data_IF_418908774591
#
_entry.id   IF_418908774591
#
_cell.length_a   1.000
_cell.length_b   1.000
_cell.length_c   1.000
_cell.angle_alpha   90.00
_cell.angle_beta   90.00
_cell.angle_gamma   90.00
#
_symmetry.space_group_name_H-M   'P 1'
#
loop_
_entity.id
_entity.type
_entity.pdbx_description
1 polymer ?
#
# COMPACT_ATOMS: atom_id res chain seq x y z
N UNK A 1 -13.15 9.49 0.33
CA UNK A 1 -12.78 8.35 -1.08
C UNK A 1 -12.28 7.53 -0.44
N UNK A 2 -12.24 6.10 -1.01
CA UNK A 2 -11.55 4.84 -0.28
C UNK A 2 -11.22 4.31 -1.30
N UNK A 3 -9.80 3.92 -1.12
CA UNK A 3 -8.74 3.01 -2.21
C UNK A 3 -8.20 2.18 -1.60
N UNK A 4 -8.39 1.06 -2.07
CA UNK A 4 -7.27 -0.18 -2.09
C UNK A 4 -6.93 -0.71 -3.03
N UNK A 5 -4.93 -0.47 -2.74
CA UNK A 5 -4.33 -0.43 -3.72
C UNK A 5 -3.76 -2.08 -3.62
N UNK A 6 -3.34 -2.66 -4.22
CA UNK A 6 -3.16 -3.47 -3.98
C UNK A 6 -2.73 -4.70 -5.14
N UNK A 7 -2.66 -5.97 -5.18
CA UNK A 7 -2.70 -7.17 -6.17
C UNK A 7 -3.59 -8.27 -6.21
N UNK A 8 -4.65 -8.50 -7.48
CA UNK A 8 -5.70 -9.43 -6.90
C UNK A 8 -5.29 -10.91 -6.65
N UNK A 9 -4.32 -11.41 -6.93
CA UNK A 9 -3.68 -12.53 -6.27
C UNK A 9 -3.02 -12.98 -4.93
N UNK A 10 -3.32 -11.75 -4.38
CA UNK A 10 -2.84 -11.92 -2.58
C UNK A 10 -4.43 -12.12 -1.86
N UNK A 11 -3.80 -13.16 -0.72
CA UNK A 11 -4.81 -13.42 0.10
C UNK A 11 -5.30 -12.16 0.31
N UNK A 12 -4.46 -11.61 1.40
CA UNK A 12 -4.50 -10.66 2.08
C UNK A 12 -5.58 -9.57 1.61
N UNK A 13 -4.80 -9.18 0.46
CA UNK A 13 -5.64 -8.37 -0.28
C UNK A 13 -7.10 -8.65 -0.65
N UNK A 14 -7.46 -9.64 -0.57
CA UNK A 14 -9.07 -10.37 -0.84
C UNK A 14 -9.47 -10.31 0.59
N UNK A 15 -9.01 -10.52 1.40
CA UNK A 15 -9.69 -10.49 2.79
C UNK A 15 -10.17 -9.15 3.16
N UNK A 16 -8.98 -8.28 2.94
CA UNK A 16 -9.49 -6.86 3.18
C UNK A 16 -10.87 -6.52 2.19
N UNK A 17 -10.49 -6.65 0.82
CA UNK A 17 -11.73 -6.57 -0.18
C UNK A 17 -13.00 -7.30 0.83
N UNK A 18 -13.11 -8.56 1.18
CA UNK A 18 -14.30 -9.22 1.56
C UNK A 18 -14.57 -8.28 2.81
N UNK A 19 -13.71 -7.86 3.93
CA UNK A 19 -14.00 -6.72 4.73
C UNK A 19 -14.85 -5.60 4.32
N UNK A 20 -14.20 -5.50 3.85
CA UNK A 20 -14.80 -3.66 2.93
C UNK A 20 -16.30 -4.02 2.49
N UNK A 21 -16.34 -5.04 1.96
CA UNK A 21 -18.05 -5.53 0.98
C UNK A 21 -19.13 -5.70 2.50
N UNK A 22 -18.44 -6.73 3.43
CA UNK A 22 -19.14 -7.37 4.23
C UNK A 22 -20.25 -6.02 5.19
N UNK A 23 -18.88 -5.12 5.59
CA UNK A 23 -19.67 -3.91 6.61
C UNK A 23 -19.66 -2.70 5.23
N UNK A 24 -20.34 -2.99 4.38
CA UNK A 24 -20.91 -2.07 3.32
C UNK A 24 -20.27 -0.99 3.11
N UNK A 25 -18.81 -1.27 3.02
CA UNK A 25 -18.02 0.20 2.81
C UNK A 25 -17.93 0.42 1.13
N UNK A 26 -17.72 1.23 0.54
CA UNK A 26 -17.85 1.56 -0.63
C UNK A 26 -16.38 1.69 -0.88
N UNK A 27 -15.66 1.30 -1.76
CA UNK A 27 -14.13 1.43 -2.17
C UNK A 27 -13.68 1.62 -4.00
N UNK A 28 -12.72 1.85 -4.48
CA UNK A 28 -12.15 1.62 -5.10
C UNK A 28 -10.85 0.68 -5.35
N UNK A 29 -11.04 -0.38 -6.04
CA UNK A 29 -9.94 -1.88 -6.28
C UNK A 29 -8.87 -0.87 -7.26
N UNK A 30 -7.52 -0.93 -6.80
CA UNK A 30 -6.47 -0.15 -7.79
C UNK A 30 -5.55 -1.49 -8.01
N UNK A 31 -5.68 -1.96 -8.72
CA UNK A 31 -5.08 -3.42 -9.19
C UNK A 31 -3.32 -2.52 -9.98
N UNK A 32 -2.18 -3.10 -9.14
CA UNK A 32 -0.78 -2.43 -9.88
C UNK A 32 -0.53 -4.02 -10.95
N UNK A 33 -1.33 -4.64 -10.90
CA UNK A 33 -1.06 -5.41 -12.10
C UNK A 33 -1.62 -4.94 -13.16
N UNK A 34 -2.59 -4.16 -13.18
CA UNK A 34 -3.50 -3.56 -14.49
C UNK A 34 -3.34 -2.15 -14.49
N UNK A 35 -3.12 -1.26 -13.59
CA UNK A 35 -2.25 -0.15 -13.66
C UNK A 35 -1.09 0.13 -12.71
N UNK A 36 -0.27 0.76 -13.49
CA UNK A 36 1.37 1.14 -13.17
C UNK A 36 0.99 1.98 -11.64
N UNK A 37 2.48 1.68 -10.84
CA UNK A 37 2.40 2.37 -9.79
C UNK A 37 2.77 3.52 -10.64
N UNK A 38 2.61 4.87 -10.47
CA UNK A 38 3.37 6.32 -10.74
C UNK A 38 4.16 6.98 -10.04
N UNK A 39 4.67 7.52 -10.42
CA UNK A 39 5.81 8.71 -9.63
C UNK A 39 5.27 9.44 -8.52
N UNK A 40 3.81 10.02 -8.87
CA UNK A 40 3.03 11.23 -8.08
C UNK A 40 2.21 10.02 -7.03
N UNK A 41 2.03 9.20 -7.58
CA UNK A 41 1.16 7.81 -6.49
C UNK A 41 2.04 7.51 -5.63
N UNK A 42 3.16 7.30 -5.63
CA UNK A 42 4.12 6.44 -4.58
C UNK A 42 4.78 7.62 -3.29
N UNK A 43 4.99 8.93 -4.36
CA UNK A 43 5.14 10.35 -3.80
C UNK A 43 4.31 10.60 -2.24
N UNK A 44 2.58 10.09 -3.16
CA UNK A 44 1.96 10.35 -1.84
C UNK A 44 2.09 9.78 -0.89
N UNK A 45 2.16 8.09 -0.87
CA UNK A 45 2.41 7.44 -0.59
C UNK A 45 3.83 7.82 0.82
N UNK A 46 4.79 7.96 0.32
CA UNK A 46 5.95 8.24 0.75
C UNK A 46 5.92 9.44 2.08
N UNK A 47 4.78 10.76 1.97
CA UNK A 47 4.17 11.43 2.38
C UNK A 47 3.41 11.45 3.71
N UNK A 48 2.50 10.33 3.00
CA UNK A 48 2.07 9.70 4.69
C UNK A 48 2.33 8.62 5.42
N UNK A 49 3.41 7.55 5.15
CA UNK A 49 4.22 7.05 5.79
C UNK A 49 5.66 6.74 5.26
N UNK A 50 6.59 6.27 6.26
CA UNK A 50 7.85 6.27 6.19
C UNK A 50 7.81 4.96 5.18
N UNK A 51 9.26 4.69 4.83
CA UNK A 51 9.59 3.04 4.17
C UNK A 51 9.82 2.23 5.27
N UNK A 52 9.91 2.16 6.64
CA UNK A 52 10.24 1.63 7.41
C UNK A 52 8.38 0.55 7.86
N UNK A 53 7.43 1.73 7.37
CA UNK A 53 6.14 1.38 7.53
C UNK A 53 5.48 0.56 6.31
N UNK A 54 5.68 1.24 5.27
CA UNK A 54 5.59 0.79 3.59
C UNK A 54 6.39 -0.58 3.07
N UNK A 55 7.67 -0.33 3.34
CA UNK A 55 8.57 -1.60 2.81
C UNK A 55 8.41 -3.24 3.45
N UNK A 56 8.00 -4.17 2.43
CA UNK A 56 7.84 -5.40 2.98
C UNK A 56 8.95 -5.85 3.00
N UNK A 57 9.95 -6.16 3.91
CA UNK A 57 11.35 -6.57 3.65
C UNK A 57 10.95 -8.70 4.07
N UNK A 58 9.81 -9.00 4.25
CA UNK A 58 10.00 -10.99 4.26
C UNK A 58 9.26 -10.71 2.75
N UNK A 59 9.11 -10.22 1.63
CA UNK A 59 8.23 -10.17 0.74
C UNK A 59 10.13 -11.05 -0.37
N UNK A 60 9.13 -11.55 -1.17
CA UNK A 60 10.17 -12.60 -2.04
C UNK A 60 10.86 -11.66 -2.79
N UNK A 61 9.98 -10.52 -3.36
CA UNK A 61 10.53 -9.38 -4.15
C UNK A 61 11.99 -9.04 -3.53
N UNK A 62 11.84 -8.78 -2.07
CA UNK A 62 12.69 -7.97 -1.37
C UNK A 62 13.83 -8.66 -1.10
N UNK A 63 13.78 -9.71 -1.09
CA UNK A 63 14.82 -11.08 -0.86
C UNK A 63 15.26 -11.47 -1.93
N UNK A 64 14.98 -11.45 -3.73
CA UNK A 64 15.35 -11.47 -4.51
C UNK A 64 16.15 -10.33 -5.16
N UNK A 65 16.36 -8.97 -4.14
CA UNK A 65 17.22 -7.56 -4.77
C UNK A 65 18.61 -8.33 -4.75
N UNK A 66 19.79 -7.39 -5.36
CA UNK A 66 21.02 -7.84 -5.14
C UNK A 66 21.37 -7.48 -4.04
N UNK A 67 22.60 -8.30 -3.52
CA UNK A 67 23.05 -7.89 -2.64
C UNK A 67 23.67 -6.13 -2.77
N UNK A 68 24.05 -5.94 -3.62
CA UNK A 68 24.73 -4.68 -3.82
C UNK A 68 23.34 -3.65 -3.60
N UNK A 69 22.69 -3.50 -3.99
CA UNK A 69 20.77 -2.95 -3.96
C UNK A 69 20.75 -3.08 -2.43
N UNK A 70 20.50 -4.14 -1.85
CA UNK A 70 20.50 -4.23 -0.26
C UNK A 70 20.98 -3.23 0.64
N UNK A 71 22.72 -3.44 0.40
CA UNK A 71 23.56 -2.40 1.33
C UNK A 71 23.51 -1.17 0.80
N UNK A 72 22.57 -1.05 -0.04
CA UNK A 72 22.68 0.54 -0.50
C UNK A 72 21.53 1.27 -0.61
N UNK A 73 20.79 1.30 0.25
CA UNK A 73 19.17 1.32 0.80
C UNK A 73 18.71 2.90 0.95
N UNK A 74 19.35 3.74 0.13
CA UNK A 74 19.02 5.22 0.14
C UNK A 74 17.63 5.00 0.02
N UNK A 75 17.26 6.59 0.01
CA UNK A 75 15.62 6.83 -0.03
C UNK A 75 15.14 6.78 -1.65
N UNK A 76 16.21 7.17 -2.63
CA UNK A 76 16.28 7.22 -3.84
C UNK A 76 16.23 5.76 -4.18
N UNK A 77 16.86 4.63 -3.71
CA UNK A 77 17.26 4.05 -4.40
C UNK A 77 16.37 2.89 -4.23
N UNK A 78 15.78 3.27 -2.75
CA UNK A 78 14.25 2.47 -2.66
C UNK A 78 12.76 2.90 -3.21
N UNK A 79 13.29 4.12 -3.52
CA UNK A 79 11.47 4.65 -4.50
C UNK A 79 12.16 4.03 -5.95
N UNK A 80 13.26 4.29 -6.32
CA UNK A 80 13.26 3.43 -8.08
C UNK A 80 13.13 1.94 -7.90
N UNK A 81 13.32 1.22 -6.77
CA UNK A 81 13.07 -0.12 -6.45
C UNK A 81 11.31 -0.39 -6.20
N UNK A 82 11.00 0.31 -5.61
CA UNK A 82 9.45 0.08 -5.53
C UNK A 82 8.65 0.41 -6.67
N UNK A 83 8.99 1.53 -7.54
CA UNK A 83 8.27 1.76 -8.64
C UNK A 83 8.17 0.96 -9.95
N UNK A 84 9.83 0.04 -9.65
CA UNK A 84 9.96 -1.18 -10.72
C UNK A 84 9.08 -2.36 -10.11
N UNK A 85 8.84 -2.30 -8.84
CA UNK A 85 8.53 -3.92 -8.35
C UNK A 85 7.69 -3.02 -7.28
N UNK A 86 6.19 -3.24 -7.46
CA UNK A 86 4.97 -2.56 -6.07
C UNK A 86 5.33 -3.83 -5.21
N UNK A 87 5.24 -4.95 -5.25
CA UNK A 87 5.12 -5.98 -4.56
C UNK A 87 6.03 -5.58 -3.11
N UNK A 88 7.15 -4.28 -3.45
CA UNK A 88 8.07 -4.27 -2.31
C UNK A 88 7.40 -3.95 -1.10
N UNK A 89 6.03 -2.97 -1.78
CA UNK A 89 5.43 -2.55 -0.86
C UNK A 89 4.29 -3.51 0.25
N UNK A 90 3.91 -3.44 1.21
CA UNK A 90 3.17 -4.07 2.26
C UNK A 90 1.68 -3.97 1.35
N UNK A 91 0.87 -5.32 1.70
CA UNK A 91 -0.05 -4.46 0.74
C UNK A 91 -1.53 -5.60 1.76
N UNK A 92 -3.04 -4.93 1.53
CA UNK A 92 -2.76 -3.77 0.95
C UNK A 92 -2.55 -2.61 1.70
N UNK A 93 -2.95 -1.88 0.50
CA UNK A 93 -2.68 -0.11 1.51
C UNK A 93 -4.35 0.25 0.86
N UNK A 94 -4.31 0.95 2.11
CA UNK A 94 -5.94 1.40 2.69
C UNK A 94 -5.61 3.11 2.40
N UNK A 95 -5.81 3.60 1.24
CA UNK A 95 -6.26 5.28 1.46
C UNK A 95 -7.74 5.92 1.78
N UNK A 96 -7.40 6.45 2.66
CA UNK A 96 -8.84 7.24 2.95
C UNK A 96 -8.76 8.42 2.87
N UNK A 97 -9.17 9.43 1.82
CA UNK A 97 -9.64 10.73 1.65
C UNK A 97 -10.61 10.82 1.81
N UNK A 98 -10.40 12.01 2.97
CA UNK A 98 -11.49 12.66 3.47
C UNK A 98 -11.83 14.23 2.99
N UNK A 99 -12.86 14.63 2.37
CA UNK A 99 -13.42 15.48 1.66
C UNK A 99 -13.70 17.01 2.57
N UNK A 100 -12.41 17.51 3.32
CA UNK A 100 -12.74 18.06 4.22
C UNK A 100 -11.38 19.38 3.88
N UNK A 101 -12.39 20.33 4.24
CA UNK A 101 -11.01 22.14 4.55
C UNK A 101 -9.69 21.63 4.44
N UNK A 102 -9.26 20.19 5.22
CA UNK A 102 -7.98 20.35 5.49
C UNK A 102 -7.34 19.37 4.51
N UNK A 103 -8.12 18.75 3.79
CA UNK A 103 -7.74 17.46 2.93
C UNK A 103 -6.95 16.37 3.21
N UNK A 104 -7.48 16.16 4.62
CA UNK A 104 -7.27 14.74 5.56
C UNK A 104 -6.73 13.57 4.79
N UNK A 105 -5.86 12.86 4.71
CA UNK A 105 -5.44 11.56 4.14
C UNK A 105 -4.63 11.03 4.90
N UNK A 106 -5.32 9.46 4.92
CA UNK A 106 -4.77 8.87 5.74
C UNK A 106 -4.25 7.55 5.13
N UNK A 107 -3.24 7.01 5.13
CA UNK A 107 -2.65 5.03 4.44
C UNK A 107 -2.06 4.69 5.63
N UNK A 108 -3.13 3.47 5.59
CA UNK A 108 -2.75 1.88 5.77
C UNK A 108 -2.76 0.85 5.82
N UNK A 109 -1.35 -0.05 6.02
CA UNK A 109 -1.09 -0.66 5.41
C UNK A 109 -1.09 -2.44 6.17
N UNK A 110 -1.68 -3.07 5.31
CA UNK A 110 -1.62 -4.52 5.18
C UNK A 110 -2.99 -4.57 6.02
N UNK A 111 -3.61 -5.91 6.32
CA UNK A 111 -5.10 -5.87 7.28
C UNK A 111 -5.48 -7.07 7.93
N UNK A 112 -6.07 -6.26 8.99
CA UNK A 112 -6.26 -7.30 10.04
C UNK A 112 -7.80 -6.51 10.76
N UNK A 113 -8.45 -7.75 10.47
CA UNK A 113 -10.35 -7.38 11.15
C UNK A 113 -10.47 -6.22 12.08
N UNK A 114 -9.59 -6.75 13.22
CA UNK A 114 -9.64 -5.36 14.19
C UNK A 114 -9.38 -3.90 13.98
N UNK A 115 -8.22 -3.99 13.23
CA UNK A 115 -7.27 -2.80 12.66
C UNK A 115 -8.64 -1.95 12.22
N UNK A 116 -9.63 -2.52 11.00
CA UNK A 116 -10.39 -2.12 10.15
C UNK A 116 -11.54 -1.47 10.92
N UNK A 117 -11.70 -2.84 11.74
CA UNK A 117 -12.69 -2.24 12.72
C UNK A 117 -12.58 -0.95 13.27
N UNK A 118 -11.72 -0.85 13.70
CA UNK A 118 -10.95 0.38 14.52
C UNK A 118 -11.53 1.63 13.51
N UNK A 119 -10.89 1.17 12.15
CA UNK A 119 -10.68 2.66 11.79
C UNK A 119 -12.21 3.44 11.29
N UNK A 120 -13.10 2.57 10.61
CA UNK A 120 -14.42 2.96 10.06
C UNK A 120 -15.25 2.62 11.65
N UNK A 121 -14.86 2.76 12.50
CA UNK A 121 -15.75 3.16 13.92
C UNK A 121 -16.49 4.41 14.03
#
# INVERSE_FOLDING_TARGET
MITLYGINNCDTVKKAQKWLTAHSISYTFYDFKKQPLTNELLGQFVELNDWSTLLNKRSTTFRNLSDEIKHNLTDDVIFEQVLAQPTLLKRPLLLIEQDTAQNQQALHLGFKADNYQAIFQ
#
